data_IF_427862605748
#
_entry.id   IF_427862605748
#
_cell.length_a   1.000
_cell.length_b   1.000
_cell.length_c   1.000
_cell.angle_alpha   90.00
_cell.angle_beta   90.00
_cell.angle_gamma   90.00
#
_symmetry.space_group_name_H-M   'P 1'
#
loop_
_entity.id
_entity.type
_entity.pdbx_description
1 polymer ?
#
# COMPACT_ATOMS: atom_id res chain seq x y z
N UNK A 1 19.75 -2.32 6.28
CA UNK A 1 18.12 -1.97 6.02
C UNK A 1 16.97 -1.93 7.33
N UNK A 2 17.20 -3.09 7.48
CA UNK A 2 16.30 -3.74 8.80
C UNK A 2 16.14 -2.29 9.78
N UNK A 3 17.17 -1.83 10.90
CA UNK A 3 16.96 -1.03 11.53
C UNK A 3 16.35 0.67 11.22
N UNK A 4 16.67 0.97 9.84
CA UNK A 4 16.09 2.22 9.02
C UNK A 4 14.87 2.25 8.55
N UNK A 5 14.02 0.61 8.47
CA UNK A 5 12.96 0.67 8.56
C UNK A 5 12.08 0.65 9.71
N UNK A 6 12.53 0.17 10.89
CA UNK A 6 12.14 -0.03 11.89
C UNK A 6 11.70 1.63 12.39
N UNK A 7 12.94 2.22 12.30
CA UNK A 7 12.99 3.97 12.44
C UNK A 7 11.50 4.81 11.73
N UNK A 8 11.97 4.17 10.47
CA UNK A 8 10.78 4.86 9.77
C UNK A 8 9.12 4.35 9.60
N UNK A 9 8.58 3.20 10.16
CA UNK A 9 7.37 2.71 10.75
C UNK A 9 7.26 3.45 12.16
N UNK A 10 8.54 3.89 12.76
CA UNK A 10 8.33 4.48 13.73
C UNK A 10 7.28 5.96 13.55
N UNK A 11 8.33 6.72 12.92
CA UNK A 11 8.10 7.89 12.58
C UNK A 11 6.45 7.78 11.89
N UNK A 12 6.36 7.10 11.00
CA UNK A 12 4.55 7.09 10.46
C UNK A 12 3.79 6.77 11.57
N UNK A 13 4.32 5.95 12.53
CA UNK A 13 3.42 5.73 14.03
C UNK A 13 3.12 7.16 14.79
N UNK A 14 4.13 7.60 14.95
CA UNK A 14 4.21 8.95 15.68
C UNK A 14 3.64 9.93 15.37
N UNK A 15 3.28 9.99 13.85
CA UNK A 15 2.85 11.63 13.00
C UNK A 15 1.33 10.66 12.46
N UNK A 16 0.64 9.54 13.06
CA UNK A 16 -0.65 8.80 12.45
C UNK A 16 -1.03 8.40 13.74
N UNK A 17 -1.15 9.23 14.76
CA UNK A 17 -1.82 9.01 16.63
C UNK A 17 -3.24 8.92 16.43
N UNK A 18 -4.03 8.22 16.88
CA UNK A 18 -5.42 7.75 16.93
C UNK A 18 -5.79 8.74 17.74
N UNK A 19 -5.50 9.46 18.47
CA UNK A 19 -5.44 9.98 19.55
C UNK A 19 -5.68 11.78 18.81
N UNK A 20 -5.29 12.42 17.77
CA UNK A 20 -4.94 12.96 17.57
C UNK A 20 -6.68 13.33 16.29
N UNK A 21 -7.29 14.31 15.94
CA UNK A 21 -8.10 14.49 15.20
C UNK A 21 -8.26 15.74 14.30
N UNK A 22 -7.88 15.25 13.10
CA UNK A 22 -7.29 15.97 11.81
C UNK A 22 -8.07 15.64 10.57
N UNK A 23 -7.69 16.90 9.88
CA UNK A 23 -8.83 16.39 8.22
C UNK A 23 -7.66 15.65 7.33
N UNK A 24 -8.56 15.21 6.37
CA UNK A 24 -7.95 13.87 5.58
C UNK A 24 -6.88 14.53 4.82
N UNK A 25 -6.69 15.62 4.74
CA UNK A 25 -6.24 15.98 3.55
C UNK A 25 -4.67 16.65 4.53
N UNK A 26 -4.58 16.84 6.16
CA UNK A 26 -3.66 17.08 7.09
C UNK A 26 -2.50 15.85 7.40
N UNK A 27 -3.93 14.86 7.15
CA UNK A 27 -2.79 13.35 7.71
C UNK A 27 -2.27 12.90 6.56
N UNK A 28 -2.58 13.27 5.53
CA UNK A 28 -1.88 12.77 4.14
C UNK A 28 -0.28 13.53 4.34
N UNK A 29 -0.84 14.62 4.33
CA UNK A 29 -0.35 16.12 4.04
C UNK A 29 1.73 15.71 4.90
N UNK A 30 1.10 15.31 6.55
CA UNK A 30 2.24 14.87 7.35
C UNK A 30 2.83 13.64 7.41
N UNK A 31 2.41 12.58 6.55
CA UNK A 31 2.76 11.47 5.76
C UNK A 31 3.31 11.56 4.41
N UNK A 32 3.06 12.55 4.11
CA UNK A 32 3.89 12.41 2.54
C UNK A 32 5.47 12.81 2.83
N UNK A 33 5.45 13.91 3.55
CA UNK A 33 6.55 14.46 3.92
C UNK A 33 7.70 13.37 4.48
N UNK A 34 6.94 12.03 5.50
CA UNK A 34 7.93 11.42 5.70
C UNK A 34 8.39 10.28 5.02
N UNK A 35 7.54 10.12 3.99
CA UNK A 35 7.81 9.22 2.83
C UNK A 35 8.71 9.33 1.77
N UNK A 36 8.74 11.42 1.20
CA UNK A 36 8.96 11.93 0.30
C UNK A 36 11.16 11.72 1.01
N UNK A 37 11.36 12.01 2.76
CA UNK A 37 11.83 12.13 3.44
C UNK A 37 13.23 10.33 2.90
N UNK A 38 12.62 8.97 3.01
CA UNK A 38 12.38 8.12 3.09
C UNK A 38 13.35 7.82 2.06
N UNK A 39 12.22 7.63 0.72
CA UNK A 39 12.38 7.70 -0.58
C UNK A 39 13.87 8.66 -0.87
N UNK A 40 13.76 9.52 -0.85
CA UNK A 40 15.54 10.43 -1.49
C UNK A 40 16.61 9.93 -0.32
N UNK A 41 16.25 8.86 0.62
CA UNK A 41 17.81 8.11 1.03
C UNK A 41 17.97 7.23 0.26
N UNK A 42 16.74 6.57 -0.70
CA UNK A 42 16.98 5.73 -1.14
C UNK A 42 17.53 5.98 -2.66
N UNK A 43 17.31 6.89 -3.11
CA UNK A 43 18.01 7.52 -4.32
C UNK A 43 19.64 7.72 -4.35
N UNK A 44 20.45 7.56 -2.92
CA UNK A 44 21.75 6.79 -3.03
C UNK A 44 22.01 5.67 -3.53
N UNK A 45 21.11 4.51 -3.25
CA UNK A 45 21.04 3.53 -3.83
C UNK A 45 20.57 3.22 -5.27
N UNK A 46 19.91 3.63 -5.31
CA UNK A 46 19.57 3.94 -7.01
C UNK A 46 20.74 4.56 -7.85
N UNK A 47 21.24 5.28 -7.47
CA UNK A 47 22.58 5.34 -8.47
C UNK A 47 23.59 4.18 -8.59
N UNK A 48 23.72 4.08 -7.42
CA UNK A 48 24.89 2.76 -6.61
C UNK A 48 24.38 1.69 -7.83
N UNK A 49 23.04 1.44 -7.94
CA UNK A 49 22.40 0.38 -9.26
C UNK A 49 23.14 0.59 -10.86
N UNK A 50 22.31 1.65 -10.62
CA UNK A 50 22.86 2.16 -11.88
C UNK A 50 24.41 2.62 -12.54
N UNK A 51 25.07 2.61 -11.62
CA UNK A 51 26.87 3.25 -11.55
C UNK A 51 27.27 1.07 -12.35
N UNK A 52 26.68 0.38 -11.14
CA UNK A 52 26.67 -1.25 -11.24
C UNK A 52 26.00 -1.08 -12.36
N UNK A 53 25.33 -0.84 -13.18
CA UNK A 53 24.54 -1.60 -14.32
C UNK A 53 25.44 -0.97 -15.39
N UNK A 54 26.32 0.05 -15.88
CA UNK A 54 27.44 0.68 -16.20
C UNK A 54 28.55 -0.48 -16.65
N UNK A 55 28.85 -0.28 -15.49
CA UNK A 55 30.12 -1.54 -15.28
C UNK A 55 29.28 -2.86 -15.63
N UNK A 56 28.45 -3.12 -16.55
CA UNK A 56 27.97 -4.71 -16.65
C UNK A 56 27.72 -5.39 -15.45
N UNK A 57 27.10 -4.76 -14.25
CA UNK A 57 26.82 -5.54 -13.07
C UNK A 57 25.31 -5.88 -12.83
N UNK A 58 24.83 -6.70 -12.90
CA UNK A 58 23.15 -7.08 -12.73
C UNK A 58 22.73 -6.86 -10.92
N UNK A 59 21.95 -5.87 -10.56
CA UNK A 59 21.30 -5.91 -9.23
C UNK A 59 20.01 -6.10 -8.94
N UNK A 60 19.64 -7.11 -9.74
CA UNK A 60 17.81 -7.52 -10.18
C UNK A 60 17.29 -8.18 -9.06
N UNK A 61 18.17 -9.02 -8.14
CA UNK A 61 17.44 -9.83 -6.80
C UNK A 61 17.61 -8.57 -5.98
N UNK A 62 18.22 -7.63 -5.40
CA UNK A 62 18.27 -6.42 -4.14
C UNK A 62 17.41 -5.65 -4.88
N UNK A 63 17.42 -5.18 -6.18
CA UNK A 63 16.25 -4.25 -6.27
C UNK A 63 14.73 -4.61 -5.92
N UNK A 64 14.28 -6.28 -6.51
CA UNK A 64 13.32 -7.13 -6.07
C UNK A 64 12.66 -6.88 -4.75
N UNK A 65 13.41 -6.98 -3.82
CA UNK A 65 14.03 -7.10 -2.35
C UNK A 65 13.53 -5.78 -1.56
N UNK A 66 14.23 -4.61 -2.64
CA UNK A 66 14.01 -3.36 -1.82
C UNK A 66 12.44 -2.56 -2.49
N UNK A 67 11.94 -3.19 -3.49
CA UNK A 67 10.66 -2.84 -3.97
C UNK A 67 9.36 -3.92 -2.77
N UNK A 68 9.45 -4.84 -2.83
CA UNK A 68 8.50 -5.74 -1.92
C UNK A 68 8.84 -4.83 -0.45
N UNK A 69 9.83 -4.50 -0.13
CA UNK A 69 10.03 -3.86 1.65
C UNK A 69 8.59 -2.45 1.45
N UNK A 70 9.32 -1.37 0.20
CA UNK A 70 8.13 -0.67 -0.07
C UNK A 70 7.04 -0.46 -0.31
N UNK A 71 6.39 -1.58 -0.77
CA UNK A 71 5.17 -2.43 -1.01
C UNK A 71 4.23 -2.74 0.38
N UNK A 72 5.08 -3.31 1.39
CA UNK A 72 4.89 -3.83 2.42
C UNK A 72 4.59 -2.62 3.11
N UNK A 73 5.80 -1.51 3.44
CA UNK A 73 5.19 -0.20 3.89
C UNK A 73 4.34 0.49 3.60
N UNK A 74 4.04 0.54 2.38
CA UNK A 74 2.63 1.33 1.57
C UNK A 74 1.71 0.99 2.12
N UNK A 75 1.27 -0.77 2.47
CA UNK A 75 0.20 -1.06 2.74
C UNK A 75 0.28 -0.84 4.55
N UNK A 76 1.26 -1.20 5.34
CA UNK A 76 1.56 -0.85 6.98
C UNK A 76 1.08 1.35 6.44
N UNK A 77 1.49 2.28 5.93
CA UNK A 77 0.99 3.48 5.85
C UNK A 77 -0.46 3.69 5.75
N UNK A 78 -1.02 3.20 4.96
CA UNK A 78 -2.47 2.75 4.67
C UNK A 78 -3.27 2.18 5.63
N UNK A 79 -2.85 1.41 6.35
CA UNK A 79 -3.61 0.50 7.48
C UNK A 79 -3.50 1.57 8.82
N UNK A 80 -2.42 2.25 9.01
CA UNK A 80 -2.42 3.43 9.78
C UNK A 80 -3.15 5.04 9.56
N UNK A 81 -3.32 5.26 8.24
CA UNK A 81 -4.31 6.24 7.62
C UNK A 81 -6.01 6.04 7.69
N UNK A 82 -5.98 4.61 7.74
CA UNK A 82 -7.25 4.28 8.20
C UNK A 82 -7.71 3.89 9.15
N UNK A 83 -6.83 3.91 10.39
CA UNK A 83 -6.65 3.79 11.43
C UNK A 83 -7.26 5.26 12.17
N UNK A 84 -6.39 6.20 11.77
CA UNK A 84 -6.81 7.54 12.21
C UNK A 84 -7.63 8.49 11.83
N UNK A 85 -8.23 7.92 10.42
CA UNK A 85 -9.29 8.63 10.05
C UNK A 85 -10.57 8.47 10.45
N UNK A 86 -10.84 7.45 11.19
CA UNK A 86 -11.71 6.72 12.00
C UNK A 86 -12.12 8.03 13.40
N UNK A 87 -12.99 8.85 13.12
CA UNK A 87 -12.87 9.36 14.48
C UNK A 87 -13.86 8.95 15.71
N UNK A 88 -14.90 7.93 15.38
CA UNK A 88 -15.85 7.29 16.76
C UNK A 88 -15.23 5.58 16.26
N UNK A 89 -14.38 5.56 17.98
CA UNK A 89 -13.96 4.05 18.38
C UNK A 89 -13.08 3.69 17.63
N UNK A 90 -11.90 4.64 17.07
CA UNK A 90 -10.95 3.83 16.43
C UNK A 90 -10.59 1.99 16.95
N UNK A 91 -10.73 1.58 16.14
CA UNK A 91 -10.56 -0.29 16.01
C UNK A 91 -9.43 -0.71 15.03
N UNK A 92 -8.72 -1.53 15.11
CA UNK A 92 -7.82 -2.45 14.38
C UNK A 92 -8.87 -2.92 13.29
N UNK A 93 -9.75 -3.61 13.83
CA UNK A 93 -10.91 -4.29 13.41
C UNK A 93 -11.64 -3.31 12.42
N UNK A 94 -11.98 -2.25 12.81
CA UNK A 94 -12.80 -0.74 12.00
C UNK A 94 -11.78 -0.68 10.75
N UNK A 95 -10.44 -0.32 11.08
CA UNK A 95 -9.59 0.19 10.25
C UNK A 95 -9.53 -0.93 9.32
N UNK A 96 -9.20 -2.37 9.13
CA UNK A 96 -9.21 -3.15 8.46
C UNK A 96 -10.73 -3.85 7.23
N UNK A 97 -12.03 -3.48 8.30
CA UNK A 97 -13.06 -3.03 7.43
C UNK A 97 -13.02 -2.38 6.57
N UNK A 98 -12.86 -0.99 6.51
CA UNK A 98 -12.64 0.08 5.42
C UNK A 98 -11.25 -0.14 4.72
N UNK A 99 -11.19 -1.38 4.34
CA UNK A 99 -9.70 -1.53 3.50
C UNK A 99 -10.48 -1.55 1.76
N UNK A 100 -11.90 -1.82 1.53
CA UNK A 100 -12.69 -1.68 0.24
C UNK A 100 -13.12 -0.66 -0.17
N UNK A 101 -13.09 0.80 1.03
CA UNK A 101 -13.85 1.78 0.53
C UNK A 101 -12.26 3.02 0.70
N UNK A 102 -11.43 2.70 1.45
CA UNK A 102 -10.38 3.34 1.67
C UNK A 102 -8.89 2.47 0.71
N UNK A 103 -9.36 1.88 -0.16
CA UNK A 103 -8.34 1.19 -1.09
C UNK A 103 -7.26 2.08 -1.60
N UNK A 104 -6.49 1.49 -2.35
CA UNK A 104 -5.42 2.24 -3.18
C UNK A 104 -5.79 3.67 -3.31
N UNK A 105 -6.69 2.94 -4.34
CA UNK A 105 -6.93 4.06 -5.41
C UNK A 105 -7.38 5.61 -4.52
N UNK A 106 -8.46 5.36 -3.80
CA UNK A 106 -8.99 5.83 -2.87
C UNK A 106 -7.84 7.39 -2.13
N UNK A 107 -6.91 6.17 -1.47
CA UNK A 107 -5.43 7.47 -1.15
C UNK A 107 -4.61 8.18 -2.35
N UNK A 108 -4.42 7.21 -3.21
CA UNK A 108 -3.57 8.34 -4.30
C UNK A 108 -4.76 9.25 -4.49
N UNK A 109 -5.73 9.10 -5.11
CA UNK A 109 -6.76 10.38 -5.73
C UNK A 109 -6.94 11.18 -4.74
N UNK A 110 -6.54 11.16 -2.96
CA UNK A 110 -6.43 12.04 -1.98
C UNK A 110 -5.60 12.29 -1.82
N UNK A 111 -4.28 11.92 -2.78
CA UNK A 111 -3.14 12.87 -2.87
C UNK A 111 -1.91 12.12 -1.71
N UNK A 112 -2.29 10.76 -1.39
CA UNK A 112 -1.17 9.71 -1.04
C UNK A 112 0.04 9.36 -2.24
N UNK A 113 1.18 10.54 -1.85
CA UNK A 113 2.28 9.32 -2.21
C UNK A 113 2.87 7.93 -2.24
N UNK A 114 2.84 6.68 -2.34
CA UNK A 114 3.23 5.68 -2.40
C UNK A 114 4.42 5.57 -2.25
N UNK A 115 5.41 5.09 -1.69
CA UNK A 115 6.72 5.15 -1.26
C UNK A 115 7.28 4.14 -2.47
N UNK A 116 6.67 3.40 -2.98
CA UNK A 116 6.91 2.24 -4.04
C UNK A 116 7.04 2.92 -5.47
N UNK A 117 5.76 4.17 -5.61
CA UNK A 117 6.08 4.34 -6.70
C UNK A 117 6.74 6.32 -7.07
N UNK A 118 7.29 6.63 -5.74
CA UNK A 118 7.60 7.63 -5.71
C UNK A 118 9.19 7.23 -6.12
N UNK A 119 9.45 5.92 -5.75
CA UNK A 119 11.31 5.54 -5.73
C UNK A 119 11.14 5.27 -7.22
N UNK A 120 9.67 4.65 -8.15
CA UNK A 120 10.12 3.77 -9.66
C UNK A 120 9.72 5.24 -10.58
N UNK A 121 9.33 6.61 -10.49
CA UNK A 121 8.65 7.46 -11.14
C UNK A 121 9.75 7.87 -12.25
N UNK A 122 10.87 8.26 -11.19
CA UNK A 122 12.31 9.10 -11.74
C UNK A 122 13.24 7.96 -12.59
N UNK A 123 13.42 6.21 -12.25
CA UNK A 123 13.64 5.83 -13.24
C UNK A 123 12.63 5.32 -14.10
N UNK A 124 11.62 6.32 -14.45
CA UNK A 124 10.37 5.34 -15.74
C UNK A 124 9.65 6.54 -15.81
N UNK A 125 10.18 7.42 -16.72
CA UNK A 125 9.32 8.85 -17.06
C UNK A 125 7.98 8.54 -17.03
N UNK A 126 7.31 7.47 -17.86
CA UNK A 126 6.11 7.18 -18.19
C UNK A 126 5.59 6.34 -16.96
N UNK A 127 6.11 6.37 -16.09
CA UNK A 127 5.56 6.16 -14.61
C UNK A 127 4.50 6.75 -13.41
N UNK A 128 3.37 6.97 -14.32
CA UNK A 128 2.08 7.76 -13.24
C UNK A 128 1.89 6.91 -12.35
N UNK A 129 1.18 8.06 -11.34
CA UNK A 129 0.50 7.27 -10.33
C UNK A 129 -0.65 6.10 -10.47
N UNK A 130 -1.51 6.50 -11.76
CA UNK A 130 -2.56 5.74 -12.52
C UNK A 130 -1.57 4.61 -12.71
N UNK A 131 -0.77 5.04 -13.84
CA UNK A 131 -0.41 3.58 -13.77
C UNK A 131 0.30 2.72 -12.52
N UNK A 132 0.77 3.09 -11.56
CA UNK A 132 0.77 2.16 -10.37
C UNK A 132 -0.38 1.53 -9.64
N UNK A 133 -1.36 2.59 -9.48
CA UNK A 133 -2.27 2.13 -9.39
C UNK A 133 -3.49 1.01 -9.85
N UNK A 134 -3.44 1.33 -11.50
CA UNK A 134 -4.15 0.50 -12.04
C UNK A 134 -3.05 -1.22 -12.09
N UNK A 135 -1.50 -1.05 -12.19
CA UNK A 135 -1.08 -2.44 -11.78
C UNK A 135 -1.04 -3.01 -10.50
N UNK A 136 -1.66 -2.35 -9.19
CA UNK A 136 -1.47 -2.72 -7.79
C UNK A 136 -2.72 -3.37 -8.08
N UNK A 137 -4.02 -2.53 -8.55
CA UNK A 137 -5.31 -3.17 -9.10
C UNK A 137 -5.90 -4.38 -9.35
N UNK A 138 -4.83 -4.55 -10.65
CA UNK A 138 -4.81 -6.08 -11.16
C UNK A 138 -4.37 -7.44 -10.59
N UNK A 139 -3.02 -6.47 -9.82
CA UNK A 139 -2.39 -7.72 -8.94
C UNK A 139 -3.40 -8.08 -8.21
N UNK A 140 -4.15 -7.32 -7.18
CA UNK A 140 -4.81 -7.73 -6.15
C UNK A 140 -6.13 -8.35 -6.65
N UNK A 141 -6.31 -8.35 -7.96
CA UNK A 141 -7.37 -9.10 -8.46
C UNK A 141 -6.70 -10.09 -8.73
N UNK A 142 -5.81 -10.75 -9.49
CA UNK A 142 -4.98 -11.66 -10.18
C UNK A 142 -5.16 -12.35 -8.44
N UNK A 143 -4.59 -12.03 -7.47
CA UNK A 143 -4.61 -12.77 -6.19
C UNK A 143 -5.59 -13.30 -5.52
N UNK A 144 -6.91 -12.67 -5.78
CA UNK A 144 -8.20 -12.76 -5.07
C UNK A 144 -8.71 -14.13 -6.34
N UNK A 145 -8.16 -14.32 -7.42
CA UNK A 145 -8.85 -15.16 -8.64
C UNK A 145 -8.21 -16.39 -7.96
N UNK A 146 -6.79 -16.11 -8.20
CA UNK A 146 -6.40 -17.89 -7.32
C UNK A 146 -6.03 -18.35 -6.20
N UNK A 147 -6.86 -17.17 -5.28
CA UNK A 147 -7.17 -17.44 -3.64
C UNK A 147 -8.80 -18.57 -3.90
N UNK A 148 -9.86 -18.20 -4.76
CA UNK A 148 -10.77 -18.23 -4.92
C UNK A 148 -10.38 -19.96 -5.58
N UNK A 149 -9.86 -20.00 -7.02
CA UNK A 149 -9.43 -21.46 -7.57
C UNK A 149 -8.60 -22.38 -6.73
N UNK A 150 -7.42 -22.28 -5.65
CA UNK A 150 -7.13 -22.87 -4.95
C UNK A 150 -8.09 -23.35 -3.82
N UNK A 151 -9.00 -22.42 -3.57
CA UNK A 151 -10.41 -22.97 -2.83
C UNK A 151 -11.27 -23.72 -3.50
N UNK A 152 -11.70 -24.21 -4.78
CA UNK A 152 -12.80 -24.38 -5.52
C UNK A 152 -11.91 -25.97 -5.45
N UNK A 153 -10.57 -26.27 -5.79
CA UNK A 153 -9.49 -27.75 -6.07
C UNK A 153 -9.49 -27.97 -4.95
N UNK A 154 -9.68 -27.49 -3.66
CA UNK A 154 -9.93 -28.23 -2.13
C UNK A 154 -11.66 -28.47 -1.93
N UNK A 155 -12.52 -28.20 -2.87
CA UNK A 155 -14.01 -28.40 -2.87
C UNK A 155 -14.59 -27.52 -2.09
N UNK A 156 -13.74 -26.71 -1.57
CA UNK A 156 -14.39 -25.58 -0.87
C UNK A 156 -15.12 -24.42 -1.69
N UNK A 157 -16.22 -23.77 -1.34
CA UNK A 157 -17.09 -22.82 -1.67
C UNK A 157 -16.45 -21.39 -1.21
N UNK A 158 -15.83 -20.76 -2.15
CA UNK A 158 -15.27 -19.24 -1.61
C UNK A 158 -16.32 -18.09 -1.15
N UNK A 159 -17.71 -18.17 -2.08
CA UNK A 159 -18.90 -17.58 -1.81
C UNK A 159 -19.59 -18.46 -0.62
N UNK A 160 -19.52 -18.22 0.40
CA UNK A 160 -20.64 -18.81 1.26
C UNK A 160 -21.74 -18.37 1.38
N UNK A 161 -22.80 -18.24 1.99
CA UNK A 161 -23.90 -17.50 2.18
C UNK A 161 -23.72 -16.22 3.58
N UNK A 162 -22.86 -17.23 5.01
CA UNK A 162 -22.66 -16.16 5.97
C UNK A 162 -21.94 -15.37 5.14
N UNK A 163 -20.76 -15.48 4.29
CA UNK A 163 -19.85 -14.80 3.76
C UNK A 163 -20.51 -13.61 3.06
N UNK A 164 -21.67 -13.98 2.38
CA UNK A 164 -21.96 -13.01 1.34
C UNK A 164 -23.01 -12.36 2.00
N UNK A 165 -23.28 -12.59 3.59
CA UNK A 165 -24.23 -11.52 4.43
C UNK A 165 -23.48 -10.85 4.92
N UNK A 166 -21.62 -11.14 5.28
CA UNK A 166 -20.82 -10.19 5.73
C UNK A 166 -20.39 -9.34 4.76
N UNK A 167 -20.45 -9.76 3.52
CA UNK A 167 -20.19 -8.40 2.47
C UNK A 167 -21.03 -7.55 2.29
N UNK A 168 -22.28 -8.06 2.16
CA UNK A 168 -23.31 -6.83 2.13
C UNK A 168 -23.64 -6.06 3.22
N UNK A 169 -23.78 -6.58 4.33
CA UNK A 169 -23.23 -5.93 5.91
C UNK A 169 -22.39 -4.59 5.68
N UNK A 170 -21.34 -5.47 5.07
CA UNK A 170 -20.12 -3.60 5.15
C UNK A 170 -20.24 -3.31 4.13
N UNK A 171 -21.38 -2.81 3.34
CA UNK A 171 -21.81 -1.85 2.17
C UNK A 171 -21.01 -2.07 1.01
N UNK A 172 -20.56 -3.73 0.48
CA UNK A 172 -19.62 -4.13 -0.64
C UNK A 172 -21.04 -4.74 -1.33
N UNK A 173 -20.85 -3.59 -3.02
CA UNK A 173 -22.05 -4.40 -3.96
C UNK A 173 -21.36 -5.32 -4.36
N UNK A 174 -21.64 -6.16 -4.44
CA UNK A 174 -20.95 -7.65 -5.02
C UNK A 174 -21.57 -7.33 -6.49
N UNK A 175 -20.80 -6.89 -7.76
CA UNK A 175 -21.12 -6.90 -9.26
C UNK A 175 -22.07 -8.29 -9.47
N UNK A 176 -23.12 -7.90 -10.17
CA UNK A 176 -23.57 -9.42 -10.45
C UNK A 176 -23.04 -9.93 -11.44
N UNK A 177 -22.53 -11.27 -11.33
CA UNK A 177 -21.95 -11.83 -12.33
C UNK A 177 -22.89 -12.52 -13.47
#
# INVERSE_FOLDING_TARGET
MKKSLKDFKKKIKDKTRKTLTLKKEEWIKRVNEIIIGKVNYYKTVQKAIELNKQAGQESHCFIKGSIQELHKLDAYIRQRLRMCMIHKHPSIRGAYGKTWKWNIEFFCTTGLIPAAWHYYKEMYPGYTIETYVDIQTKSNKKRKQRKIERLKEKGMKYYTQERIKIIASTGHVLAKG
#
